data_IF_159755727875
#
_entry.id   IF_159755727875
#
_cell.length_a   1.000
_cell.length_b   1.000
_cell.length_c   1.000
_cell.angle_alpha   90.00
_cell.angle_beta   90.00
_cell.angle_gamma   90.00
#
_symmetry.space_group_name_H-M   'P 1'
#
loop_
_entity.id
_entity.type
_entity.pdbx_description
1 polymer ?
#
# COMPACT_ATOMS: atom_id res chain seq x y z
N UNK A 1 -36.81 -11.37 40.40
CA UNK A 1 -35.46 -10.81 40.42
C UNK A 1 -35.43 -11.24 38.59
N UNK A 2 -35.54 -10.52 37.89
CA UNK A 2 -35.67 -10.67 36.67
C UNK A 2 -34.44 -10.06 35.75
N UNK A 3 -33.36 -10.45 35.43
CA UNK A 3 -32.46 -10.11 34.82
C UNK A 3 -32.28 -9.66 32.97
N UNK A 4 -32.86 -8.20 32.69
CA UNK A 4 -33.12 -7.80 31.83
C UNK A 4 -31.54 -7.58 30.55
N UNK A 5 -31.15 -8.53 29.73
CA UNK A 5 -30.13 -8.80 29.28
C UNK A 5 -29.86 -7.28 28.75
N UNK A 6 -28.82 -6.58 28.22
CA UNK A 6 -28.55 -5.64 27.57
C UNK A 6 -28.36 -5.58 26.12
N UNK A 7 -28.82 -5.59 25.45
CA UNK A 7 -29.17 -5.12 24.28
C UNK A 7 -27.95 -4.57 23.51
N UNK A 8 -26.44 -4.87 23.36
CA UNK A 8 -25.19 -4.56 22.79
C UNK A 8 -25.73 -4.27 21.53
N UNK A 9 -26.17 -3.09 20.81
CA UNK A 9 -26.28 -2.47 19.33
C UNK A 9 -24.48 -3.00 19.12
N UNK A 10 -24.37 -3.96 18.32
CA UNK A 10 -23.13 -3.72 17.64
C UNK A 10 -23.75 -3.19 16.41
N UNK A 11 -22.73 -2.06 16.40
CA UNK A 11 -22.26 -1.08 15.83
C UNK A 11 -21.39 -1.45 14.57
N UNK A 12 -21.44 -1.56 13.64
CA UNK A 12 -20.65 -2.31 12.53
C UNK A 12 -19.53 -1.03 12.56
N UNK A 13 -17.88 -1.77 13.28
CA UNK A 13 -16.63 -1.10 13.08
C UNK A 13 -16.99 -1.29 11.28
N UNK A 14 -17.75 -0.10 10.82
CA UNK A 14 -16.74 -0.21 9.41
C UNK A 14 -14.86 0.36 9.34
N UNK A 15 -14.80 -1.00 9.30
CA UNK A 15 -13.15 -0.60 9.51
C UNK A 15 -12.33 0.43 8.87
N UNK A 16 -11.84 1.47 9.18
CA UNK A 16 -11.11 2.47 8.57
C UNK A 16 -9.99 2.04 7.22
N UNK A 17 -10.51 1.62 6.23
CA UNK A 17 -10.47 1.35 4.90
C UNK A 17 -8.78 2.31 4.92
N UNK A 18 -7.93 2.42 4.97
CA UNK A 18 -6.71 3.45 5.07
C UNK A 18 -6.08 3.35 3.76
N UNK A 19 -5.65 4.24 3.32
CA UNK A 19 -4.90 4.33 1.92
C UNK A 19 -3.41 4.88 2.01
N UNK A 20 -2.77 3.95 1.09
CA UNK A 20 -0.67 3.94 1.27
C UNK A 20 -0.33 4.25 0.08
N UNK A 21 0.75 5.18 0.46
CA UNK A 21 1.58 5.70 -0.59
C UNK A 21 2.96 5.08 -0.10
N UNK A 22 3.87 4.21 -1.02
CA UNK A 22 4.95 3.32 -0.63
C UNK A 22 5.87 4.04 -1.46
N UNK A 23 6.90 4.85 -0.90
CA UNK A 23 8.36 4.14 -1.60
C UNK A 23 9.19 3.45 -1.13
N UNK A 24 10.10 2.82 -2.05
CA UNK A 24 10.58 1.26 -2.23
C UNK A 24 12.08 1.75 -3.03
N UNK A 25 12.80 2.43 -2.74
CA UNK A 25 14.03 2.68 -2.71
C UNK A 25 15.31 1.20 -2.98
N UNK A 26 15.33 0.86 -4.43
CA UNK A 26 16.53 -0.37 -4.03
C UNK A 26 18.09 -0.05 -4.56
N UNK A 27 19.10 -0.14 -3.71
CA UNK A 27 20.16 0.76 -4.20
C UNK A 27 21.03 -0.11 -5.08
N UNK A 28 21.74 0.50 -6.16
CA UNK A 28 22.67 0.08 -6.77
C UNK A 28 21.52 -1.07 -7.58
N UNK A 29 20.24 -0.80 -8.13
CA UNK A 29 19.42 -1.72 -8.46
C UNK A 29 19.29 -1.60 -9.96
N UNK A 30 19.34 -2.30 -11.05
CA UNK A 30 18.81 -2.68 -12.32
C UNK A 30 17.39 -2.69 -12.63
N UNK A 31 17.28 -2.37 -13.89
CA UNK A 31 15.59 -2.81 -14.23
C UNK A 31 14.79 -4.00 -13.74
N UNK A 32 15.78 -5.55 -13.70
CA UNK A 32 15.09 -6.94 -13.27
C UNK A 32 15.37 -6.89 -11.76
N UNK A 33 15.55 -6.07 -11.15
CA UNK A 33 15.25 -6.35 -9.55
C UNK A 33 14.05 -5.39 -9.39
N UNK A 34 13.85 -4.57 -9.94
CA UNK A 34 12.81 -3.70 -9.58
C UNK A 34 11.29 -4.58 -10.09
N UNK A 35 11.30 -5.64 -11.17
CA UNK A 35 10.44 -6.59 -11.88
C UNK A 35 10.32 -7.18 -10.92
N UNK A 36 11.32 -7.73 -10.21
CA UNK A 36 11.15 -8.83 -8.80
C UNK A 36 10.40 -7.87 -7.99
N UNK A 37 10.84 -6.87 -7.37
CA UNK A 37 10.02 -6.16 -6.13
C UNK A 37 8.42 -6.28 -6.21
N UNK A 38 8.20 -6.04 -8.12
CA UNK A 38 6.72 -5.40 -8.28
C UNK A 38 6.54 -6.62 -8.42
N UNK A 39 7.00 -7.94 -8.91
CA UNK A 39 5.98 -8.78 -8.51
C UNK A 39 5.83 -9.65 -7.22
N UNK A 40 6.40 -9.31 -5.96
CA UNK A 40 6.40 -9.49 -5.07
C UNK A 40 5.50 -8.57 -3.87
N UNK A 41 5.65 -7.60 -4.48
CA UNK A 41 4.39 -6.81 -4.07
C UNK A 41 3.36 -6.57 -4.84
N UNK A 42 2.85 -7.52 -5.68
CA UNK A 42 1.56 -7.05 -6.83
C UNK A 42 1.05 -8.85 -5.83
N UNK A 43 1.70 -9.55 -5.54
CA UNK A 43 1.29 -10.84 -4.53
C UNK A 43 0.39 -10.37 -3.30
N UNK A 44 1.10 -9.05 -2.67
CA UNK A 44 0.39 -8.81 -1.70
C UNK A 44 -0.65 -7.55 -1.66
N UNK A 45 -1.34 -7.32 -2.89
CA UNK A 45 -2.32 -6.22 -3.74
C UNK A 45 -1.32 -4.70 -3.56
N UNK A 46 -0.20 -4.67 -3.41
CA UNK A 46 0.01 -3.62 -3.82
C UNK A 46 0.99 -3.48 -5.33
N UNK A 47 0.46 -2.31 -5.91
CA UNK A 47 0.34 -1.89 -7.15
C UNK A 47 1.20 -0.57 -7.49
N UNK A 48 1.36 0.03 -8.22
CA UNK A 48 2.17 1.13 -8.87
C UNK A 48 0.99 1.98 -9.82
N UNK A 49 -0.38 1.12 -9.52
CA UNK A 49 -1.03 1.97 -10.29
C UNK A 49 -1.86 2.39 -9.30
N UNK A 50 -2.56 4.17 -9.65
CA UNK A 50 -3.61 4.78 -8.92
C UNK A 50 -4.76 4.94 -9.80
N UNK A 51 -5.94 5.12 -9.58
CA UNK A 51 -7.10 5.32 -9.91
C UNK A 51 -7.96 6.13 -9.43
N UNK A 52 -8.17 7.30 -10.31
CA UNK A 52 -8.88 8.93 -10.21
C UNK A 52 -10.19 8.59 -11.11
N UNK A 53 -11.47 8.59 -11.07
CA UNK A 53 -12.87 8.83 -12.08
C UNK A 53 -12.87 8.14 -12.81
N UNK A 54 -12.47 6.69 -12.33
CA UNK A 54 -12.08 5.64 -13.46
C UNK A 54 -10.76 5.67 -14.07
N UNK A 55 -10.20 6.50 -14.37
CA UNK A 55 -8.95 6.47 -14.80
C UNK A 55 -8.03 5.70 -13.80
N UNK A 56 -6.72 4.94 -14.64
CA UNK A 56 -5.29 4.15 -14.42
C UNK A 56 -4.75 5.16 -14.40
N UNK A 57 -3.72 5.52 -13.67
CA UNK A 57 -2.72 6.06 -14.00
C UNK A 57 -1.20 5.19 -12.80
N UNK A 58 0.12 5.33 -14.08
CA UNK A 58 1.18 4.58 -13.33
C UNK A 58 1.66 6.10 -12.69
N UNK A 59 2.11 5.30 -11.33
CA UNK A 59 2.77 6.51 -10.38
C UNK A 59 4.56 6.33 -10.59
N UNK A 60 4.95 7.43 -9.68
CA UNK A 60 6.35 7.67 -10.42
C UNK A 60 7.01 6.20 -9.84
N UNK A 61 8.35 6.80 -10.58
CA UNK A 61 9.59 5.38 -10.43
C UNK A 61 9.59 4.93 -8.98
N UNK A 62 9.41 4.05 -8.36
CA UNK A 62 9.63 3.39 -6.95
C UNK A 62 8.77 3.57 -6.16
N UNK A 63 7.30 4.02 -6.26
CA UNK A 63 6.24 4.65 -6.05
C UNK A 63 5.01 3.50 -6.19
N UNK A 64 5.05 3.00 -4.99
CA UNK A 64 3.24 2.01 -4.85
C UNK A 64 2.30 2.65 -4.11
N UNK A 65 0.86 2.03 -4.07
CA UNK A 65 -0.37 1.86 -2.96
C UNK A 65 -0.93 0.41 -2.72
N UNK A 66 -1.46 0.88 -1.91
CA UNK A 66 -2.57 -0.03 -1.46
C UNK A 66 -3.06 1.01 -0.44
N UNK A 67 -5.05 0.16 -0.30
CA UNK A 67 -5.22 0.13 0.90
C UNK A 67 -6.25 -1.05 1.68
N UNK A 68 -6.67 -1.07 2.99
CA UNK A 68 -6.82 -1.95 3.77
C UNK A 68 -7.32 -1.29 5.22
N UNK A 69 -7.38 -2.56 5.94
CA UNK A 69 -7.76 -2.44 7.17
C UNK A 69 -6.19 -2.74 7.59
N UNK A 70 -5.11 -1.70 7.71
CA UNK A 70 -3.96 -1.73 8.08
C UNK A 70 -2.94 -0.69 8.47
N UNK A 71 -1.93 -0.52 9.48
CA UNK A 71 -1.03 0.24 9.97
C UNK A 71 -0.62 0.66 8.74
N UNK A 72 0.26 1.72 8.73
CA UNK A 72 1.31 1.99 7.97
C UNK A 72 2.99 1.52 8.08
N UNK A 73 3.07 0.47 9.46
CA UNK A 73 3.67 0.00 10.09
C UNK A 73 4.27 -1.46 9.02
N UNK A 74 2.22 -1.97 9.28
CA UNK A 74 2.45 -3.08 8.93
C UNK A 74 2.41 -3.10 7.34
N UNK A 75 1.92 -2.17 6.98
CA UNK A 75 2.64 -1.81 5.31
C UNK A 75 3.99 -1.74 4.76
N UNK A 76 4.91 -0.85 5.77
CA UNK A 76 6.25 -0.96 5.80
C UNK A 76 6.98 -2.11 5.77
N UNK A 77 6.59 -3.14 6.68
CA UNK A 77 7.08 -4.17 6.97
C UNK A 77 6.65 -5.53 6.04
N UNK A 78 5.43 -5.39 5.14
CA UNK A 78 5.32 -6.16 4.44
C UNK A 78 6.15 -5.66 3.14
N UNK A 79 6.19 -4.00 2.50
CA UNK A 79 7.15 -3.74 1.54
C UNK A 79 8.60 -4.39 1.54
N UNK A 80 8.95 -3.97 3.05
CA UNK A 80 10.56 -4.62 3.84
C UNK A 80 10.59 -5.92 3.09
N UNK A 81 9.43 -6.79 3.30
CA UNK A 81 9.97 -8.61 3.24
C UNK A 81 9.86 -8.67 1.47
N UNK A 82 9.12 -7.61 1.04
CA UNK A 82 8.95 -7.47 -0.99
C UNK A 82 10.80 -7.37 -1.27
N UNK A 83 11.00 -6.22 -0.67
CA UNK A 83 12.60 -5.52 -1.13
C UNK A 83 13.95 -6.62 -0.81
N UNK A 84 13.57 -7.04 0.34
CA UNK A 84 14.68 -8.01 0.92
C UNK A 84 15.01 -9.59 -0.23
N UNK A 85 13.78 -9.77 -1.23
CA UNK A 85 13.43 -11.16 -1.88
C UNK A 85 14.34 -10.72 -3.40
N UNK A 86 15.20 -9.05 -3.36
CA UNK A 86 15.62 -8.88 -4.58
C UNK A 86 16.85 -8.98 -4.36
N UNK A 87 17.52 -9.44 -3.21
CA UNK A 87 18.47 -8.93 -2.45
C UNK A 87 19.48 -7.82 -2.35
N UNK A 88 19.03 -7.12 -2.65
CA UNK A 88 19.31 -5.42 -2.63
C UNK A 88 19.18 -5.12 -1.21
N UNK A 89 19.82 -4.19 -1.02
CA UNK A 89 19.78 -2.68 0.12
C UNK A 89 18.86 -2.03 -0.39
N UNK A 90 17.97 -1.29 0.28
CA UNK A 90 17.10 -0.48 0.49
C UNK A 90 16.32 0.24 1.72
N UNK A 91 15.46 1.52 0.59
CA UNK A 91 14.89 2.16 1.76
C UNK A 91 13.63 2.13 1.77
N UNK A 92 12.80 2.20 2.62
CA UNK A 92 10.78 1.86 2.53
C UNK A 92 10.54 3.07 3.19
N UNK A 93 9.84 4.05 2.65
CA UNK A 93 8.65 4.98 3.34
C UNK A 93 7.28 4.41 3.03
N UNK A 94 6.41 4.90 4.23
CA UNK A 94 5.29 4.09 4.07
C UNK A 94 3.96 5.64 4.66
N UNK A 95 3.70 5.86 3.96
CA UNK A 95 2.66 6.95 4.38
C UNK A 95 1.15 6.62 4.34
N UNK A 96 -0.29 6.86 5.67
CA UNK A 96 -1.05 6.66 5.58
C UNK A 96 -1.73 8.27 4.75
N UNK A 97 -2.22 8.20 4.16
CA UNK A 97 -2.50 9.35 3.40
C UNK A 97 -4.19 9.13 3.23
N UNK A 98 -4.17 10.75 3.72
CA UNK A 98 -5.65 11.20 4.19
C UNK A 98 -6.19 11.63 2.81
N UNK A 99 -5.22 12.44 1.80
CA UNK A 99 -5.28 13.03 0.19
C UNK A 99 -4.39 12.09 -0.30
N UNK A 100 -3.96 12.01 -1.74
CA UNK A 100 -3.51 12.31 -2.93
C UNK A 100 -3.47 13.45 -3.98
N UNK A 101 -3.12 13.93 -4.27
CA UNK A 101 -2.75 14.40 -5.68
C UNK A 101 -1.71 14.92 -6.15
N UNK A 102 -1.57 14.56 -7.72
CA UNK A 102 -0.50 14.72 -8.97
C UNK A 102 -0.78 15.27 -10.10
N UNK A 103 0.43 15.24 -11.02
CA UNK A 103 0.26 15.53 -12.09
C UNK A 103 0.84 15.25 -13.03
N UNK A 104 1.16 15.02 -14.26
CA UNK A 104 1.72 14.84 -15.35
C UNK A 104 2.13 13.03 -15.53
N UNK A 105 1.16 12.04 -14.68
CA UNK A 105 1.27 10.71 -14.56
C UNK A 105 0.39 10.20 -16.00
N UNK A 106 1.42 8.97 -16.50
CA UNK A 106 0.89 8.76 -17.80
C UNK A 106 -0.23 7.48 -17.48
N UNK A 107 -1.37 7.66 -18.34
CA UNK A 107 -2.36 6.94 -18.28
C UNK A 107 -1.52 5.68 -18.69
N UNK A 108 -2.58 4.04 -18.14
CA UNK A 108 -2.30 2.72 -18.12
C UNK A 108 -3.14 2.08 -19.14
#
# INVERSE_FOLDING_TARGET
MLTMSARRSGKSREGKMAKFTIRVELHDAQAKDYATLEKALAAKNITDVITSDGVKYKMPPAEYQCHGELTAAQVRDIAVAAAESTGKKHAVLVTESASRAWVGLNKV
#
